data_IF_776446967264
#
_entry.id   IF_776446967264
#
_cell.length_a   1.000
_cell.length_b   1.000
_cell.length_c   1.000
_cell.angle_alpha   90.00
_cell.angle_beta   90.00
_cell.angle_gamma   90.00
#
_symmetry.space_group_name_H-M   'P 1'
#
loop_
_entity.id
_entity.type
_entity.pdbx_description
1 polymer ?
#
# COMPACT_ATOMS: atom_id res chain seq x y z
N UNK A 1 4.43 26.15 -82.14
CA UNK A 1 5.59 24.69 -81.71
C UNK A 1 5.00 23.90 -80.58
N UNK A 2 3.74 23.86 -80.80
CA UNK A 2 3.21 22.68 -81.78
C UNK A 2 3.33 21.37 -81.02
N UNK A 3 2.55 20.22 -81.19
CA UNK A 3 2.38 18.82 -80.94
C UNK A 3 1.57 18.71 -79.76
N UNK A 4 0.62 18.67 -79.33
CA UNK A 4 -0.60 17.70 -80.02
C UNK A 4 -0.24 16.55 -80.07
N UNK A 5 -1.24 15.91 -79.35
CA UNK A 5 -2.15 14.80 -79.78
C UNK A 5 -3.17 14.88 -79.66
N UNK A 6 -4.48 14.72 -79.87
CA UNK A 6 -5.57 14.62 -80.31
C UNK A 6 -5.90 12.82 -80.74
N UNK A 7 -6.57 12.52 -79.90
CA UNK A 7 -8.03 11.38 -80.48
C UNK A 7 -8.88 11.92 -79.67
N UNK A 8 -9.84 12.17 -81.18
CA UNK A 8 -11.22 12.27 -81.11
C UNK A 8 -12.07 10.96 -81.12
N UNK A 9 -13.51 11.09 -80.85
CA UNK A 9 -14.71 10.17 -81.46
C UNK A 9 -15.80 10.24 -80.67
N UNK A 10 -16.50 10.75 -80.64
CA UNK A 10 -17.83 10.57 -80.63
C UNK A 10 -19.04 10.15 -79.51
N UNK A 11 -19.53 10.65 -78.86
CA UNK A 11 -20.91 10.84 -79.05
C UNK A 11 -22.25 9.35 -79.29
N UNK A 12 -22.75 8.87 -78.68
CA UNK A 12 -24.29 9.23 -78.84
C UNK A 12 -25.28 9.35 -77.76
N UNK A 13 -26.54 10.31 -77.85
CA UNK A 13 -27.46 9.60 -76.76
C UNK A 13 -28.23 9.21 -77.71
N UNK A 14 -29.79 9.22 -76.94
CA UNK A 14 -31.03 8.90 -77.58
C UNK A 14 -31.06 7.36 -76.56
N UNK A 15 -32.40 6.75 -76.57
CA UNK A 15 -33.44 7.43 -75.75
C UNK A 15 -34.54 5.81 -75.54
N UNK A 16 -35.24 5.93 -74.83
CA UNK A 16 -36.57 5.54 -74.87
C UNK A 16 -37.09 4.41 -73.92
N UNK A 17 -37.83 4.31 -72.38
CA UNK A 17 -38.34 4.02 -72.08
C UNK A 17 -38.48 2.45 -71.28
N UNK A 18 -39.54 2.54 -70.22
CA UNK A 18 -40.82 1.61 -69.61
C UNK A 18 -40.22 0.30 -69.28
N UNK A 19 -40.40 0.05 -67.68
CA UNK A 19 -40.66 -0.65 -67.00
C UNK A 19 -40.88 -0.45 -65.31
N UNK A 20 -41.87 -0.07 -65.28
CA UNK A 20 -42.73 -0.14 -63.65
C UNK A 20 -42.09 -1.65 -62.81
N UNK A 21 -41.28 -1.07 -61.68
CA UNK A 21 -41.88 -1.96 -61.01
C UNK A 21 -41.62 -1.51 -59.90
N UNK A 22 -42.53 -1.52 -58.86
CA UNK A 22 -42.55 -1.05 -57.15
C UNK A 22 -42.50 -2.58 -56.66
N UNK A 23 -41.61 -2.49 -55.47
CA UNK A 23 -41.39 -2.95 -54.20
C UNK A 23 -40.10 -3.94 -54.07
N UNK A 24 -39.28 -2.90 -53.75
CA UNK A 24 -39.11 -3.09 -52.03
C UNK A 24 -37.53 -2.70 -51.33
N UNK A 25 -37.85 -2.59 -50.12
CA UNK A 25 -37.34 -1.72 -49.32
C UNK A 25 -36.57 -2.67 -48.60
N UNK A 26 -34.92 -2.59 -48.57
CA UNK A 26 -34.07 -3.20 -48.53
C UNK A 26 -33.34 -2.06 -47.46
N UNK A 27 -33.36 -2.13 -46.29
CA UNK A 27 -32.71 -1.32 -45.54
C UNK A 27 -30.93 -2.22 -44.89
N UNK A 28 -30.41 -1.94 -45.90
CA UNK A 28 -29.00 -2.62 -45.53
C UNK A 28 -28.49 -2.44 -43.98
N UNK A 29 -28.81 -3.21 -42.94
CA UNK A 29 -28.45 -2.80 -41.54
C UNK A 29 -27.19 -3.94 -41.08
N UNK A 30 -26.47 -3.04 -40.98
CA UNK A 30 -24.86 -2.77 -40.33
C UNK A 30 -24.85 -3.62 -39.62
N UNK A 31 -24.78 -5.16 -39.56
CA UNK A 31 -24.63 -6.09 -38.55
C UNK A 31 -23.07 -5.81 -37.65
N UNK A 32 -22.41 -4.95 -37.48
CA UNK A 32 -21.07 -4.86 -36.86
C UNK A 32 -21.25 -3.89 -35.79
N UNK A 33 -22.44 -2.99 -35.53
CA UNK A 33 -22.21 -2.02 -34.74
C UNK A 33 -23.10 -2.46 -33.20
N UNK A 34 -22.52 -3.24 -32.73
CA UNK A 34 -22.72 -3.62 -31.40
C UNK A 34 -22.96 -2.34 -30.63
N UNK A 35 -24.23 -2.16 -30.52
CA UNK A 35 -24.35 -0.67 -29.51
C UNK A 35 -24.01 -1.40 -28.25
N UNK A 36 -23.39 -0.06 -28.26
CA UNK A 36 -22.66 -0.12 -26.18
C UNK A 36 -23.56 0.47 -25.74
N UNK A 37 -24.80 -0.98 -24.72
CA UNK A 37 -25.46 -0.51 -23.82
C UNK A 37 -24.92 1.19 -23.50
N UNK A 38 -25.46 1.43 -23.46
CA UNK A 38 -25.45 2.95 -22.38
C UNK A 38 -25.87 1.96 -21.10
N UNK A 39 -24.87 1.59 -20.31
CA UNK A 39 -25.13 0.82 -18.82
C UNK A 39 -25.98 2.45 -18.14
N UNK A 40 -26.53 2.45 -17.88
CA UNK A 40 -27.69 3.19 -16.45
C UNK A 40 -26.70 2.60 -15.57
N UNK A 41 -25.91 3.19 -14.42
CA UNK A 41 -25.74 3.13 -13.18
C UNK A 41 -27.03 2.88 -12.69
N UNK A 42 -28.16 1.47 -12.55
CA UNK A 42 -28.87 1.40 -11.93
C UNK A 42 -28.32 1.69 -10.89
N UNK A 43 -29.65 2.23 -9.98
CA UNK A 43 -29.56 2.50 -8.39
C UNK A 43 -29.15 1.19 -7.66
N UNK A 44 -28.15 0.82 -7.77
CA UNK A 44 -27.32 -0.20 -7.15
C UNK A 44 -27.59 0.47 -5.42
N UNK A 45 -28.01 -0.76 -4.75
CA UNK A 45 -28.40 -0.36 -3.20
C UNK A 45 -27.43 0.56 -2.59
N UNK A 46 -27.32 1.54 -2.42
CA UNK A 46 -26.39 2.74 -1.49
C UNK A 46 -26.11 1.31 -0.75
N UNK A 47 -24.27 1.17 -0.42
CA UNK A 47 -23.71 0.24 0.06
C UNK A 47 -24.01 1.19 1.66
N UNK A 48 -24.26 2.02 1.90
CA UNK A 48 -24.55 2.88 3.18
C UNK A 48 -25.93 2.68 3.70
N UNK A 49 -26.93 2.39 2.68
CA UNK A 49 -28.23 1.98 3.24
C UNK A 49 -28.55 0.71 3.04
N UNK A 50 -28.13 0.07 2.41
CA UNK A 50 -27.79 -1.34 2.04
C UNK A 50 -27.45 -2.30 2.93
N UNK A 51 -26.30 -2.10 3.29
CA UNK A 51 -25.50 -3.25 4.56
C UNK A 51 -25.57 -2.05 5.90
N UNK A 52 -26.28 -3.37 7.30
CA UNK A 52 -25.80 -2.89 8.58
C UNK A 52 -24.18 -2.27 8.78
N UNK A 53 -23.96 -1.45 9.89
CA UNK A 53 -22.65 -1.05 10.66
C UNK A 53 -21.55 -2.36 10.37
N UNK A 54 -22.21 -3.68 10.67
CA UNK A 54 -21.08 -5.09 11.09
C UNK A 54 -20.77 -5.67 9.76
N UNK A 55 -21.73 -5.69 8.93
CA UNK A 55 -21.91 -5.97 7.46
C UNK A 55 -20.60 -5.24 6.52
N UNK A 56 -21.43 -4.01 6.81
CA UNK A 56 -20.28 -2.58 5.74
C UNK A 56 -18.92 -2.91 6.28
N UNK A 57 -18.82 -3.14 7.68
CA UNK A 57 -17.52 -3.07 8.23
C UNK A 57 -16.75 -4.60 7.62
N UNK A 58 -16.98 -5.60 7.92
CA UNK A 58 -16.46 -6.57 7.19
C UNK A 58 -16.32 -6.52 5.88
N UNK A 59 -17.01 -5.88 5.05
CA UNK A 59 -17.29 -5.41 3.36
C UNK A 59 -15.92 -4.77 3.18
N UNK A 60 -15.91 -3.70 3.88
CA UNK A 60 -14.75 -2.41 3.79
C UNK A 60 -13.79 -2.14 4.86
N UNK A 61 -13.72 -3.10 5.34
CA UNK A 61 -12.56 -3.14 6.79
C UNK A 61 -12.46 -1.58 7.03
N UNK A 62 -13.72 -0.50 7.50
CA UNK A 62 -13.73 0.58 7.87
C UNK A 62 -15.47 0.51 8.52
N UNK A 63 -15.51 1.26 9.61
CA UNK A 63 -16.90 1.60 9.84
C UNK A 63 -17.37 3.08 9.32
N UNK A 64 -18.66 3.42 8.89
CA UNK A 64 -19.41 4.38 7.92
C UNK A 64 -19.33 5.24 8.34
N UNK A 65 -18.57 5.46 9.61
CA UNK A 65 -18.28 6.71 10.21
C UNK A 65 -16.94 7.41 10.01
N UNK A 66 -16.11 6.60 9.92
CA UNK A 66 -14.52 6.52 9.55
C UNK A 66 -14.97 6.77 8.07
N UNK A 67 -15.27 6.13 7.42
CA UNK A 67 -15.38 6.49 5.98
C UNK A 67 -15.93 7.97 5.77
N UNK A 68 -17.49 8.23 6.29
CA UNK A 68 -18.35 9.70 5.71
C UNK A 68 -17.18 10.20 6.11
N UNK A 69 -17.17 10.82 7.72
CA UNK A 69 -16.76 11.95 8.67
C UNK A 69 -15.16 11.48 8.64
N UNK A 70 -14.76 10.94 8.75
CA UNK A 70 -12.48 10.58 8.73
C UNK A 70 -12.21 10.73 7.45
N UNK A 71 -12.52 9.89 6.19
CA UNK A 71 -11.35 9.34 5.18
C UNK A 71 -12.15 10.48 4.16
N UNK A 72 -13.61 10.23 3.68
CA UNK A 72 -13.48 10.84 2.57
C UNK A 72 -13.36 12.51 2.71
N UNK A 73 -14.07 13.18 3.69
CA UNK A 73 -13.96 14.82 3.78
C UNK A 73 -12.43 14.97 3.21
N UNK A 74 -11.06 14.27 3.39
CA UNK A 74 -10.13 14.38 3.45
C UNK A 74 -9.52 14.46 1.41
N UNK A 75 -10.17 13.58 0.78
CA UNK A 75 -10.07 13.63 -0.31
C UNK A 75 -11.04 13.91 -1.18
N UNK A 76 -12.46 14.48 -1.24
CA UNK A 76 -13.40 14.92 -1.77
C UNK A 76 -13.00 15.92 -2.51
N UNK A 77 -12.64 16.47 -2.59
CA UNK A 77 -12.53 17.55 -3.31
C UNK A 77 -11.54 16.91 -4.44
N UNK A 78 -10.24 16.40 -4.49
CA UNK A 78 -9.42 15.64 -5.32
C UNK A 78 -10.42 14.58 -6.27
N UNK A 79 -11.67 14.19 -5.38
CA UNK A 79 -12.49 13.62 -6.35
C UNK A 79 -13.88 13.63 -7.03
N UNK A 80 -14.18 14.63 -6.76
CA UNK A 80 -15.39 15.64 -7.97
C UNK A 80 -14.45 15.53 -9.08
N UNK A 81 -15.57 15.63 -9.91
CA UNK A 81 -15.16 16.04 -11.80
C UNK A 81 -15.82 17.32 -11.60
N UNK A 82 -15.08 18.22 -12.54
CA UNK A 82 -15.27 19.38 -12.92
C UNK A 82 -17.03 19.97 -14.07
N UNK A 83 -16.41 18.36 -14.70
CA UNK A 83 -18.07 18.71 -14.76
C UNK A 83 -19.16 16.99 -14.70
N UNK A 84 -19.95 17.42 -15.15
CA UNK A 84 -20.79 15.73 -15.25
C UNK A 84 -21.23 15.16 -16.76
N UNK A 85 -20.76 15.16 -17.47
CA UNK A 85 -20.55 14.48 -18.38
C UNK A 85 -20.33 13.24 -18.14
N UNK A 86 -21.01 12.47 -18.83
CA UNK A 86 -21.07 10.64 -18.78
C UNK A 86 -21.61 10.53 -17.15
N UNK A 87 -22.38 10.66 -16.45
CA UNK A 87 -22.88 10.53 -15.47
C UNK A 87 -21.36 9.64 -14.44
N UNK A 88 -21.00 10.82 -13.76
CA UNK A 88 -19.48 10.57 -12.98
C UNK A 88 -20.15 9.90 -11.50
N UNK A 89 -19.41 8.49 -11.49
CA UNK A 89 -19.38 7.89 -10.06
C UNK A 89 -19.10 9.15 -8.94
N UNK A 90 -20.53 8.61 -7.94
CA UNK A 90 -20.23 9.92 -6.62
C UNK A 90 -18.88 9.91 -5.72
N UNK A 91 -18.12 10.63 -5.21
CA UNK A 91 -17.06 10.52 -4.50
C UNK A 91 -16.94 9.31 -3.64
N UNK A 92 -18.25 9.44 -2.93
CA UNK A 92 -18.17 8.36 -1.80
C UNK A 92 -17.86 6.93 -2.73
N UNK A 93 -18.78 6.23 -3.43
CA UNK A 93 -18.76 5.43 -4.57
C UNK A 93 -17.56 5.55 -4.67
N UNK A 94 -16.73 6.29 -5.56
CA UNK A 94 -14.81 5.98 -5.79
C UNK A 94 -14.73 5.30 -4.70
N UNK A 95 -14.16 6.28 -3.07
CA UNK A 95 -13.56 5.84 -2.00
C UNK A 95 -14.31 4.17 -1.38
N UNK A 96 -15.72 3.88 -1.80
CA UNK A 96 -15.83 2.24 -1.60
C UNK A 96 -15.08 1.89 -2.38
N UNK A 97 -14.96 1.56 -3.55
CA UNK A 97 -14.56 0.58 -5.36
C UNK A 97 -12.94 0.73 -4.37
N UNK A 98 -12.46 1.97 -4.01
CA UNK A 98 -11.26 1.28 -3.18
C UNK A 98 -10.60 0.81 -2.59
N UNK A 99 -11.52 0.98 -1.25
CA UNK A 99 -11.43 0.41 0.06
C UNK A 99 -11.70 -1.17 -0.40
N UNK A 100 -13.16 -1.36 -1.01
CA UNK A 100 -13.07 -2.95 -1.49
C UNK A 100 -12.23 -3.82 -2.00
N UNK A 101 -11.42 -2.97 -2.94
CA UNK A 101 -10.14 -3.60 -3.84
C UNK A 101 -9.64 -3.93 -2.61
N UNK A 102 -8.90 -3.00 -1.99
CA UNK A 102 -8.27 -3.28 -0.58
C UNK A 102 -7.99 -4.29 0.28
N UNK A 103 -9.44 -4.37 0.28
CA UNK A 103 -10.10 -5.05 1.83
C UNK A 103 -10.29 -6.80 0.87
N UNK A 104 -10.37 -6.80 -0.12
CA UNK A 104 -10.99 -8.33 -0.87
C UNK A 104 -9.58 -9.24 -1.59
N UNK A 105 -8.36 -8.15 -1.72
CA UNK A 105 -7.47 -8.83 -2.52
C UNK A 105 -8.12 -9.54 -4.00
N UNK A 106 -9.22 -8.89 -4.14
CA UNK A 106 -9.81 -9.85 -5.35
C UNK A 106 -9.83 -8.81 -7.32
N UNK A 107 -9.91 -9.61 -8.08
CA UNK A 107 -9.06 -9.03 -9.66
C UNK A 107 -10.13 -7.90 -9.73
N UNK A 108 -10.00 -6.40 -9.89
CA UNK A 108 -10.51 -5.29 -10.48
C UNK A 108 -11.18 -5.62 -11.25
N UNK A 109 -11.55 -7.36 -12.29
CA UNK A 109 -12.99 -7.16 -13.10
C UNK A 109 -13.78 -8.07 -12.27
N UNK A 110 -14.04 -8.74 -11.40
CA UNK A 110 -15.22 -8.85 -10.21
C UNK A 110 -15.55 -8.00 -9.45
N UNK A 111 -14.39 -7.02 -9.18
CA UNK A 111 -14.83 -5.74 -8.69
C UNK A 111 -15.87 -4.80 -9.40
N UNK A 112 -15.82 -4.90 -10.65
CA UNK A 112 -16.20 -4.10 -11.71
C UNK A 112 -17.44 -4.87 -12.24
N UNK A 113 -17.69 -6.04 -12.35
CA UNK A 113 -18.67 -6.68 -12.51
C UNK A 113 -20.05 -7.05 -11.21
N UNK A 114 -19.29 -7.01 -10.16
CA UNK A 114 -20.32 -6.52 -8.82
C UNK A 114 -21.29 -5.05 -8.95
N UNK A 115 -20.16 -4.30 -9.01
CA UNK A 115 -20.38 -2.81 -9.39
C UNK A 115 -21.31 -2.56 -10.72
N UNK A 116 -21.15 -3.15 -11.51
CA UNK A 116 -21.53 -2.66 -13.09
C UNK A 116 -20.62 -1.79 -13.38
N UNK A 117 -19.48 -1.62 -13.32
CA UNK A 117 -18.92 -0.58 -14.18
C UNK A 117 -17.48 -1.50 -14.51
N UNK A 118 -16.99 -0.51 -15.63
CA UNK A 118 -16.02 -1.38 -16.36
C UNK A 118 -14.62 -1.56 -15.91
N UNK A 119 -13.87 -2.51 -15.86
CA UNK A 119 -12.61 -2.57 -15.44
C UNK A 119 -11.71 -1.30 -15.48
N UNK A 120 -11.41 -0.78 -16.12
CA UNK A 120 -10.66 0.30 -16.76
C UNK A 120 -10.90 1.44 -15.58
N UNK A 121 -12.48 1.76 -15.56
CA UNK A 121 -13.15 2.42 -14.94
C UNK A 121 -12.59 2.36 -13.33
N UNK A 122 -12.39 1.44 -13.18
CA UNK A 122 -12.22 0.50 -11.63
C UNK A 122 -10.68 0.83 -11.47
N UNK A 123 -10.44 0.13 -12.12
CA UNK A 123 -8.38 0.74 -12.33
C UNK A 123 -7.95 2.43 -12.05
N UNK A 124 -8.97 3.41 -12.85
CA UNK A 124 -8.73 4.61 -12.76
C UNK A 124 -9.11 5.48 -11.44
N UNK A 125 -10.18 4.39 -10.90
CA UNK A 125 -10.45 5.71 -9.96
C UNK A 125 -9.58 4.63 -8.40
N UNK A 126 -9.20 3.60 -8.63
CA UNK A 126 -8.34 2.86 -7.79
C UNK A 126 -6.89 4.08 -7.66
N UNK A 127 -6.17 4.21 -8.73
CA UNK A 127 -5.10 5.09 -8.85
C UNK A 127 -5.57 6.44 -8.50
N UNK A 128 -6.48 7.14 -8.89
CA UNK A 128 -6.81 8.30 -8.24
C UNK A 128 -7.08 8.47 -6.77
N UNK A 129 -7.55 7.68 -6.13
CA UNK A 129 -7.79 7.13 -4.70
C UNK A 129 -6.72 7.02 -4.01
N UNK A 130 -6.04 5.77 -4.73
CA UNK A 130 -4.51 5.97 -3.73
C UNK A 130 -3.70 6.90 -3.79
N UNK A 131 -3.60 7.84 -4.99
CA UNK A 131 -2.78 9.27 -4.93
C UNK A 131 -3.67 10.15 -4.21
N UNK A 132 -4.37 10.28 -3.89
CA UNK A 132 -5.37 11.45 -2.76
C UNK A 132 -4.54 10.97 -1.72
N UNK A 133 -4.68 9.72 -1.02
CA UNK A 133 -4.59 9.21 0.02
C UNK A 133 -3.32 9.21 0.50
N UNK A 134 -2.28 8.73 -0.81
CA UNK A 134 -0.59 9.03 -0.89
C UNK A 134 0.14 10.66 -0.23
N UNK A 135 -0.93 11.93 -0.91
CA UNK A 135 -0.80 12.91 -0.84
C UNK A 135 -0.61 13.15 1.22
N UNK A 136 -1.36 12.81 1.81
CA UNK A 136 -1.74 12.84 3.20
C UNK A 136 -0.70 11.93 4.09
N UNK A 137 0.70 11.07 3.58
CA UNK A 137 1.75 10.62 4.16
C UNK A 137 2.19 11.91 5.16
N UNK A 138 2.10 12.83 4.91
CA UNK A 138 3.44 13.74 5.70
C UNK A 138 2.31 14.39 7.07
N UNK A 139 0.78 14.22 6.80
CA UNK A 139 0.29 14.44 7.82
C UNK A 139 -0.06 13.17 8.81
N UNK A 140 -0.34 12.18 8.78
CA UNK A 140 -0.47 11.15 9.43
C UNK A 140 0.53 10.07 9.34
N UNK A 141 1.60 9.71 8.71
CA UNK A 141 3.21 8.83 8.72
C UNK A 141 3.94 10.02 8.96
N UNK A 142 4.21 10.13 10.35
CA UNK A 142 5.56 11.38 11.17
C UNK A 142 6.03 11.03 12.24
N UNK A 143 7.05 10.73 13.14
CA UNK A 143 7.54 11.45 14.36
C UNK A 143 6.79 11.73 15.11
N UNK A 144 7.19 11.49 16.16
CA UNK A 144 6.30 12.73 17.30
C UNK A 144 7.17 14.14 17.26
N UNK A 145 6.73 14.94 17.39
CA UNK A 145 7.46 16.25 16.93
C UNK A 145 7.56 17.33 18.37
N UNK A 146 6.70 17.07 19.17
CA UNK A 146 6.75 17.96 20.64
C UNK A 146 8.04 17.06 21.08
N UNK A 147 8.57 17.63 22.54
CA UNK A 147 9.13 16.79 23.59
C UNK A 147 8.47 16.10 24.32
N UNK A 148 7.21 16.20 24.32
CA UNK A 148 6.16 16.00 25.56
C UNK A 148 5.95 14.63 24.94
N UNK A 149 5.64 14.39 23.49
CA UNK A 149 4.82 13.19 22.89
C UNK A 149 6.32 11.96 22.45
N UNK A 150 7.39 12.96 22.15
CA UNK A 150 8.82 11.68 22.03
C UNK A 150 8.90 10.92 23.33
N UNK A 151 8.68 12.06 24.47
CA UNK A 151 8.64 11.37 25.85
C UNK A 151 7.96 10.16 26.16
N UNK A 152 6.73 10.27 26.03
CA UNK A 152 5.66 9.33 26.22
C UNK A 152 5.68 8.38 25.20
N UNK A 153 6.65 8.42 23.84
CA UNK A 153 6.73 7.69 23.04
C UNK A 153 7.69 6.64 23.58
N UNK A 154 9.01 7.00 23.93
CA UNK A 154 10.18 6.37 24.79
C UNK A 154 9.41 5.77 26.01
N UNK A 155 8.44 6.12 26.32
CA UNK A 155 7.64 5.53 28.24
C UNK A 155 7.43 4.50 27.79
N UNK A 156 5.87 4.38 26.69
CA UNK A 156 5.42 3.09 26.03
C UNK A 156 5.93 2.00 25.37
N UNK A 157 7.25 2.67 24.73
CA UNK A 157 8.55 1.25 24.22
C UNK A 157 9.18 0.63 25.57
N UNK A 158 9.36 1.56 26.66
CA UNK A 158 10.07 1.13 27.61
C UNK A 158 8.61 -0.15 28.16
N UNK A 159 7.64 0.41 28.35
CA UNK A 159 6.60 -0.51 29.10
C UNK A 159 6.16 -1.59 28.46
N UNK A 160 6.50 -1.71 27.04
CA UNK A 160 6.31 -2.45 26.13
C UNK A 160 7.52 -4.27 26.14
N UNK A 161 8.85 -3.40 26.73
CA UNK A 161 10.10 -4.44 27.04
C UNK A 161 9.70 -4.74 28.48
N UNK A 162 9.35 -4.16 29.25
CA UNK A 162 8.90 -4.21 30.62
C UNK A 162 8.01 -5.86 31.00
N UNK A 163 8.57 -6.92 30.36
CA UNK A 163 7.83 -8.08 30.58
C UNK A 163 8.05 -8.44 31.85
N UNK A 164 7.16 -9.27 32.68
CA UNK A 164 7.11 -9.60 33.68
C UNK A 164 8.17 -9.10 34.66
N UNK A 165 8.45 -8.39 34.65
CA UNK A 165 9.24 -7.61 36.03
C UNK A 165 10.79 -7.11 35.58
N UNK A 166 11.03 -7.70 34.09
CA UNK A 166 12.42 -7.04 33.87
C UNK A 166 12.48 -5.39 33.48
N UNK A 167 13.60 -4.70 32.97
CA UNK A 167 13.74 -3.51 32.50
C UNK A 167 13.39 -3.33 31.51
N UNK A 168 12.47 -2.19 31.16
CA UNK A 168 12.12 -2.36 29.22
C UNK A 168 13.48 -1.28 29.01
N UNK A 169 13.85 -1.25 27.70
CA UNK A 169 14.94 -0.71 26.77
C UNK A 169 14.28 1.19 26.76
N UNK A 170 15.75 1.46 27.43
CA UNK A 170 15.32 3.18 27.57
C UNK A 170 15.70 4.00 26.24
N UNK A 171 15.17 5.14 26.04
CA UNK A 171 15.60 5.58 24.79
C UNK A 171 15.08 5.48 23.45
N UNK A 172 14.02 4.07 23.23
CA UNK A 172 13.56 3.78 21.92
C UNK A 172 12.35 4.89 21.27
N UNK A 173 12.36 5.26 20.01
CA UNK A 173 12.01 6.20 19.76
C UNK A 173 11.11 5.14 18.75
N UNK A 174 11.70 4.33 17.90
CA UNK A 174 10.39 3.44 16.98
C UNK A 174 11.52 1.87 16.75
N UNK A 175 10.62 1.20 16.37
CA UNK A 175 10.78 -0.43 15.77
C UNK A 175 11.16 -0.25 14.15
N UNK A 176 12.04 -0.62 14.00
CA UNK A 176 12.52 -0.70 12.45
C UNK A 176 12.43 -2.22 11.93
N UNK A 177 11.74 -2.39 10.60
CA UNK A 177 11.64 -3.64 10.16
C UNK A 177 11.44 -3.58 8.53
N UNK A 178 11.82 -4.86 7.77
CA UNK A 178 11.32 -4.90 5.82
C UNK A 178 9.92 -5.54 6.16
N UNK A 179 8.91 -5.80 4.97
CA UNK A 179 8.30 -6.13 4.95
C UNK A 179 7.67 -6.76 3.12
N UNK A 180 7.82 -7.90 3.08
CA UNK A 180 7.44 -7.76 1.34
C UNK A 180 5.64 -7.88 0.96
N UNK A 181 5.93 -6.39 0.04
CA UNK A 181 4.28 -6.75 -0.65
C UNK A 181 5.06 -7.42 -1.65
N UNK A 182 4.07 -8.82 -2.03
CA UNK A 182 3.84 -9.51 -3.14
C UNK A 182 3.90 -8.23 -4.24
N UNK A 183 4.20 -8.93 -5.49
CA UNK A 183 3.88 -8.31 -7.34
C UNK A 183 3.65 -9.61 -7.92
N UNK A 184 2.09 -9.51 -8.65
CA UNK A 184 1.73 -10.43 -9.36
C UNK A 184 1.69 -9.95 -10.51
N UNK A 185 1.80 -8.88 -11.21
CA UNK A 185 1.97 -8.12 -12.49
C UNK A 185 2.36 -9.06 -13.42
N UNK A 186 2.06 -9.54 -14.48
CA UNK A 186 2.94 -10.43 -15.51
C UNK A 186 3.93 -9.82 -16.20
N UNK A 187 3.93 -8.36 -16.56
CA UNK A 187 4.69 -7.80 -17.09
C UNK A 187 6.14 -7.68 -16.52
N UNK A 188 5.92 -7.86 -15.32
CA UNK A 188 7.60 -8.21 -14.45
C UNK A 188 8.15 -9.22 -15.00
N UNK A 189 7.83 -10.73 -15.45
CA UNK A 189 8.06 -11.70 -16.11
C UNK A 189 9.26 -11.76 -16.86
N UNK A 190 9.13 -10.75 -17.49
CA UNK A 190 10.09 -9.93 -19.39
C UNK A 190 11.60 -9.46 -18.66
N UNK A 191 11.29 -8.38 -17.62
CA UNK A 191 12.21 -7.63 -17.61
C UNK A 191 13.15 -7.06 -15.95
N UNK A 192 12.79 -7.68 -15.04
CA UNK A 192 13.74 -7.39 -13.58
C UNK A 192 13.70 -8.41 -12.86
N UNK A 193 14.51 -9.21 -12.39
CA UNK A 193 14.77 -9.83 -11.28
C UNK A 193 15.53 -9.34 -10.36
N UNK A 194 15.81 -8.53 -10.24
CA UNK A 194 16.11 -7.25 -8.81
C UNK A 194 14.79 -7.44 -8.71
N UNK A 195 13.36 -7.72 -8.81
CA UNK A 195 12.39 -7.53 -7.64
C UNK A 195 11.91 -8.71 -7.06
N UNK A 196 12.75 -9.92 -7.33
CA UNK A 196 12.53 -11.39 -6.87
C UNK A 196 13.23 -11.29 -6.04
N UNK A 197 12.66 -11.64 -4.66
CA UNK A 197 13.17 -12.29 -3.36
C UNK A 197 13.79 -13.60 -3.10
N UNK A 198 14.45 -13.73 -2.19
CA UNK A 198 14.71 -14.82 -1.80
C UNK A 198 14.28 -16.35 -1.65
N UNK A 199 12.60 -15.86 -1.67
CA UNK A 199 11.96 -16.66 -1.39
C UNK A 199 11.41 -17.15 -2.57
N UNK A 200 12.05 -16.01 -3.66
CA UNK A 200 11.63 -16.80 -5.28
C UNK A 200 10.52 -15.82 -6.24
N UNK A 201 10.09 -15.14 -5.27
CA UNK A 201 8.75 -14.11 -6.11
C UNK A 201 8.82 -13.20 -6.03
N UNK A 202 8.21 -12.18 -6.58
CA UNK A 202 8.28 -10.62 -7.65
C UNK A 202 7.65 -10.24 -5.91
N UNK A 203 8.58 -9.10 -5.37
CA UNK A 203 8.01 -7.73 -4.30
C UNK A 203 8.48 -6.64 -4.61
N UNK A 204 7.67 -5.74 -3.77
CA UNK A 204 8.14 -4.75 -3.11
C UNK A 204 9.23 -4.69 -2.06
N UNK A 205 10.02 -4.49 -1.86
CA UNK A 205 10.65 -4.88 0.27
C UNK A 205 10.20 -3.26 0.45
N UNK A 206 9.41 -2.89 1.71
CA UNK A 206 8.93 -2.05 2.58
C UNK A 206 9.53 -2.03 3.60
N UNK A 207 10.29 -0.86 4.06
CA UNK A 207 11.03 -0.70 5.34
C UNK A 207 9.78 0.10 5.86
N UNK A 208 9.55 0.01 7.09
CA UNK A 208 8.83 0.82 7.89
C UNK A 208 9.57 1.30 9.22
N UNK A 209 9.20 2.32 9.71
CA UNK A 209 9.73 2.78 11.14
C UNK A 209 7.97 2.45 11.92
N UNK A 210 8.08 1.63 13.06
CA UNK A 210 6.24 1.61 13.60
C UNK A 210 6.71 1.99 15.04
N UNK A 211 5.75 2.77 15.70
CA UNK A 211 5.37 2.93 17.14
C UNK A 211 4.81 2.20 17.94
N UNK A 212 4.88 2.62 19.10
CA UNK A 212 4.34 2.04 20.46
C UNK A 212 2.81 1.70 20.62
N UNK A 213 2.26 2.48 19.60
CA UNK A 213 0.80 2.23 19.48
C UNK A 213 0.16 1.14 18.15
N UNK A 214 1.36 0.99 17.04
CA UNK A 214 1.72 -0.02 16.08
C UNK A 214 1.04 1.18 15.30
N UNK A 215 1.43 2.38 15.17
CA UNK A 215 1.50 4.02 14.27
C UNK A 215 2.74 3.87 13.18
N UNK A 216 2.49 3.88 11.99
CA UNK A 216 3.49 4.03 11.05
C UNK A 216 4.09 5.28 11.59
N UNK A 217 5.89 5.56 11.74
CA UNK A 217 6.52 6.69 12.18
C UNK A 217 7.02 7.34 10.88
N UNK A 218 7.42 6.10 9.87
CA UNK A 218 7.95 6.29 8.70
C UNK A 218 7.87 4.82 7.90
N UNK A 219 7.96 5.48 6.43
CA UNK A 219 8.07 4.38 5.56
C UNK A 219 8.50 4.38 4.22
N UNK A 220 9.49 3.18 3.68
CA UNK A 220 9.91 3.42 2.50
C UNK A 220 9.37 2.42 1.74
N UNK A 221 8.81 2.45 0.73
CA UNK A 221 7.66 1.38 -0.11
C UNK A 221 8.63 1.48 -1.13
N UNK A 222 9.55 1.56 -2.23
CA UNK A 222 10.18 1.60 -3.31
C UNK A 222 10.99 0.69 -3.77
N UNK A 223 11.61 -0.05 -2.49
CA UNK A 223 12.80 -1.11 -2.96
C UNK A 223 12.27 -2.19 -3.16
N UNK A 224 13.10 -2.79 -4.44
CA UNK A 224 13.21 -3.90 -5.03
C UNK A 224 13.28 -5.25 -4.19
N UNK A 225 12.56 -6.48 -4.30
CA UNK A 225 12.75 -7.45 -3.28
C UNK A 225 14.18 -8.27 -3.05
N UNK A 226 14.77 -8.09 -4.17
CA UNK A 226 16.57 -8.43 -4.09
C UNK A 226 17.26 -7.37 -2.98
N UNK A 227 16.48 -6.10 -2.48
CA UNK A 227 17.01 -5.39 -1.77
C UNK A 227 17.38 -5.91 -0.28
N UNK A 228 18.32 -5.74 0.38
CA UNK A 228 18.86 -6.07 1.93
C UNK A 228 18.12 -4.79 2.39
N UNK A 229 18.01 -5.05 3.94
CA UNK A 229 17.32 -4.40 4.69
C UNK A 229 18.11 -2.92 5.14
N UNK A 230 19.51 -3.14 5.41
CA UNK A 230 20.39 -2.74 5.51
C UNK A 230 20.62 -1.29 4.66
N UNK A 231 20.63 -1.48 2.98
CA UNK A 231 21.11 -0.80 2.13
C UNK A 231 19.75 -0.24 2.31
N UNK A 232 18.64 -0.27 2.04
CA UNK A 232 17.69 0.68 2.23
C UNK A 232 17.67 1.42 3.39
N UNK A 233 17.67 1.07 4.68
CA UNK A 233 18.33 1.89 5.60
C UNK A 233 19.28 2.62 5.44
N UNK A 234 20.06 2.74 4.81
CA UNK A 234 21.43 3.44 4.62
C UNK A 234 20.78 4.60 4.14
N UNK A 235 19.90 4.39 2.89
CA UNK A 235 19.70 5.26 2.00
C UNK A 235 18.05 5.78 2.07
N UNK A 236 17.56 5.74 3.33
CA UNK A 236 16.69 6.25 3.98
C UNK A 236 16.62 7.26 4.70
N UNK A 237 15.49 8.57 4.50
CA UNK A 237 15.34 9.79 5.20
C UNK A 237 15.58 9.62 6.47
N UNK A 238 14.87 8.44 7.24
CA UNK A 238 15.14 8.52 8.98
C UNK A 238 16.49 7.83 9.12
N UNK A 239 17.72 7.25 8.44
CA UNK A 239 18.92 7.48 8.69
C UNK A 239 19.49 8.45 8.67
N UNK A 240 19.30 9.60 7.77
CA UNK A 240 19.87 10.89 7.77
C UNK A 240 19.34 11.57 8.87
N UNK A 241 18.47 11.62 9.41
CA UNK A 241 17.81 12.49 10.69
C UNK A 241 18.46 11.94 11.62
N UNK A 242 18.69 10.44 11.82
CA UNK A 242 19.71 10.38 13.33
C UNK A 242 20.91 10.81 12.77
N UNK A 243 21.64 10.57 11.73
CA UNK A 243 23.12 10.44 11.33
C UNK A 243 23.49 12.14 11.83
N UNK A 244 22.53 13.33 11.40
CA UNK A 244 22.16 14.39 11.62
C UNK A 244 22.16 14.74 13.11
N UNK A 245 21.96 14.41 13.80
CA UNK A 245 21.08 14.30 15.10
C UNK A 245 19.81 15.14 15.23
N UNK A 246 19.55 15.30 14.50
CA UNK A 246 17.84 15.93 14.11
C UNK A 246 16.92 14.86 15.10
N UNK A 247 17.36 13.57 15.34
CA UNK A 247 16.67 12.58 16.34
C UNK A 247 17.46 12.46 17.46
N UNK A 248 17.24 12.30 18.33
CA UNK A 248 18.21 12.12 19.37
C UNK A 248 17.94 10.77 20.36
N UNK A 249 17.66 9.89 20.02
CA UNK A 249 16.62 8.42 20.56
C UNK A 249 17.24 6.94 19.45
N UNK A 250 16.71 5.81 19.86
CA UNK A 250 17.18 5.21 19.06
C UNK A 250 16.24 4.42 18.36
N UNK A 251 16.51 3.42 17.79
CA UNK A 251 15.88 2.41 17.43
C UNK A 251 15.97 1.19 17.02
N UNK A 252 15.00 0.12 17.41
CA UNK A 252 15.51 -1.05 17.65
C UNK A 252 14.78 -2.16 16.12
N UNK A 253 16.27 -2.72 15.81
CA UNK A 253 16.28 -3.22 14.18
C UNK A 253 16.56 -4.78 14.48
N UNK A 254 16.18 -5.42 13.86
CA UNK A 254 16.52 -6.87 13.15
C UNK A 254 17.96 -7.24 13.52
N UNK A 255 18.28 -8.73 13.06
CA UNK A 255 19.98 -8.83 12.57
C UNK A 255 20.49 -8.32 11.34
N UNK A 256 19.58 -8.18 10.64
CA UNK A 256 19.59 -7.39 9.07
C UNK A 256 19.98 -6.27 8.78
N UNK A 257 20.21 -5.68 10.07
CA UNK A 257 20.50 -4.02 10.26
C UNK A 257 22.28 -4.12 10.78
N UNK A 258 22.65 -2.87 10.39
CA UNK A 258 23.86 -2.47 11.12
C UNK A 258 23.76 -2.21 12.98
N UNK A 259 24.97 -2.64 13.29
CA UNK A 259 24.08 -1.71 15.06
C UNK A 259 25.47 -0.08 14.50
N UNK A 260 24.47 0.02 15.23
CA UNK A 260 24.69 2.02 15.15
C UNK A 260 24.34 2.65 16.41
N UNK A 261 25.19 3.43 16.75
CA UNK A 261 24.39 4.14 18.26
C UNK A 261 23.04 4.81 18.08
N UNK A 262 22.04 4.85 16.86
CA UNK A 262 20.51 5.19 17.20
C UNK A 262 20.06 3.94 16.64
N UNK A 263 20.52 2.58 16.01
CA UNK A 263 20.11 1.20 16.04
C UNK A 263 20.34 0.52 16.51
N UNK A 264 19.70 -0.21 17.46
CA UNK A 264 20.05 -1.40 18.65
C UNK A 264 19.88 -2.66 17.55
N UNK A 265 20.58 -3.47 17.58
CA UNK A 265 20.33 -5.25 17.00
C UNK A 265 20.51 -5.68 18.11
N UNK A 266 20.08 -7.39 17.87
CA UNK A 266 20.45 -8.29 19.23
C UNK A 266 22.10 -8.92 18.80
N UNK A 267 22.47 -9.23 20.12
CA UNK A 267 23.47 -9.89 20.20
C UNK A 267 23.29 -11.31 19.64
N UNK A 268 24.78 -11.55 18.56
CA UNK A 268 24.79 -12.62 17.94
C UNK A 268 24.85 -13.83 19.05
N UNK A 269 25.69 -14.00 19.76
CA UNK A 269 26.37 -14.97 20.73
C UNK A 269 26.49 -13.98 21.95
N UNK A 270 25.14 -14.32 22.79
CA UNK A 270 24.96 -14.00 24.35
C UNK A 270 26.01 -14.95 25.06
N UNK A 271 26.94 -14.00 26.13
CA UNK A 271 27.31 -15.30 26.61
C UNK A 271 26.99 -15.47 28.47
N UNK A 272 26.59 -13.92 28.63
CA UNK A 272 26.35 -13.72 29.99
C UNK A 272 24.76 -13.38 30.05
N UNK A 273 24.23 -13.93 31.38
CA UNK A 273 22.91 -13.54 31.89
C UNK A 273 22.09 -12.37 31.44
N UNK A 274 23.37 -11.17 31.39
CA UNK A 274 22.68 -9.74 31.34
C UNK A 274 22.44 -9.57 29.31
N UNK A 275 23.20 -10.50 28.86
CA UNK A 275 23.18 -10.09 27.42
C UNK A 275 22.54 -11.27 27.03
N UNK A 276 21.77 -12.09 27.29
CA UNK A 276 20.63 -12.99 27.33
C UNK A 276 19.17 -11.97 27.46
N UNK A 277 19.16 -11.70 29.01
CA UNK A 277 18.12 -10.68 29.21
C UNK A 277 18.12 -9.58 28.03
N UNK A 278 18.85 -9.52 27.93
CA UNK A 278 19.10 -7.83 26.95
C UNK A 278 18.81 -8.37 25.65
N UNK A 279 18.69 -9.59 25.01
CA UNK A 279 18.56 -10.47 23.76
C UNK A 279 16.82 -10.34 23.77
N UNK A 280 16.55 -10.76 25.15
CA UNK A 280 15.00 -11.24 25.55
C UNK A 280 14.14 -10.05 25.57
N UNK A 281 14.62 -8.87 25.72
CA UNK A 281 13.78 -7.51 26.11
C UNK A 281 13.93 -7.01 24.54
N UNK A 282 15.05 -6.75 23.85
CA UNK A 282 15.10 -6.53 22.61
C UNK A 282 13.89 -7.30 21.44
N UNK A 283 14.03 -8.62 21.54
CA UNK A 283 12.65 -8.89 21.07
C UNK A 283 11.63 -9.07 20.96
N UNK A 284 11.17 -8.42 22.86
CA UNK A 284 9.75 -8.36 22.71
C UNK A 284 9.84 -6.71 22.44
N UNK A 285 10.48 -5.93 22.71
CA UNK A 285 9.72 -4.71 21.96
C UNK A 285 10.20 -4.57 20.51
N UNK A 286 11.08 -5.42 19.55
CA UNK A 286 10.87 -5.76 18.06
C UNK A 286 9.44 -6.29 17.85
N UNK A 287 8.86 -6.58 18.57
CA UNK A 287 7.68 -7.77 18.11
C UNK A 287 6.35 -6.89 18.02
N UNK A 288 6.64 -5.50 18.16
CA UNK A 288 5.28 -4.81 17.88
C UNK A 288 5.51 -4.40 16.02
N UNK A 289 6.63 -4.14 15.55
CA UNK A 289 6.91 -4.05 13.94
C UNK A 289 5.94 -5.22 13.49
N UNK A 290 6.43 -6.26 14.05
CA UNK A 290 5.78 -7.61 13.36
C UNK A 290 4.45 -7.95 13.36
N UNK A 291 4.19 -7.50 14.56
CA UNK A 291 3.07 -7.47 14.83
C UNK A 291 1.82 -6.54 14.09
N UNK A 292 2.15 -4.90 13.55
CA UNK A 292 1.94 -4.07 12.91
C UNK A 292 1.93 -4.63 11.82
N UNK A 293 2.65 -5.04 11.00
CA UNK A 293 2.36 -5.98 9.64
C UNK A 293 1.62 -6.62 9.66
N UNK A 294 1.72 -7.85 10.31
CA UNK A 294 0.27 -8.91 10.67
C UNK A 294 -1.29 -7.86 10.51
N UNK A 295 -1.40 -7.13 11.26
CA UNK A 295 -2.57 -6.26 11.39
C UNK A 295 -2.42 -5.22 10.01
N UNK A 296 -1.71 -5.09 9.58
CA UNK A 296 -1.54 -4.01 8.35
C UNK A 296 -2.32 -5.23 7.25
N UNK A 297 -1.17 -5.86 6.89
CA UNK A 297 -1.73 -7.18 5.61
C UNK A 297 -3.33 -8.03 5.81
N UNK A 298 -3.20 -7.88 7.44
CA UNK A 298 -5.15 -8.49 7.43
C UNK A 298 -5.93 -7.44 7.30
N UNK A 299 -5.93 -6.30 7.64
CA UNK A 299 -6.62 -4.85 7.31
C UNK A 299 -6.84 -4.90 5.59
N UNK A 300 -5.47 -5.01 4.87
CA UNK A 300 -5.41 -4.90 3.43
C UNK A 300 -4.87 -6.06 2.67
N UNK A 301 -5.27 -7.23 2.69
CA UNK A 301 -5.19 -8.13 1.76
C UNK A 301 -4.23 -8.36 0.62
N UNK A 302 -4.98 -7.37 -0.04
CA UNK A 302 -4.02 -7.25 -1.25
C UNK A 302 -2.69 -6.82 -0.99
N UNK A 303 -1.83 -6.62 0.04
CA UNK A 303 -0.64 -6.12 0.14
C UNK A 303 -0.23 -7.99 0.34
N UNK A 304 -0.68 -8.51 0.98
CA UNK A 304 -0.13 -10.29 1.12
C UNK A 304 -0.47 -11.17 0.28
N UNK A 305 -1.70 -10.98 -0.96
CA UNK A 305 -2.26 -11.91 -1.66
C UNK A 305 -1.32 -11.24 -3.08
N UNK A 306 -1.05 -10.09 -3.22
CA UNK A 306 0.08 -9.46 -4.39
C UNK A 306 -1.09 -8.59 -5.09
N UNK A 307 -0.37 -7.56 -5.83
CA UNK A 307 -0.82 -6.35 -6.78
C UNK A 307 -0.31 -6.83 -8.06
N UNK A 308 -1.10 -6.66 -8.42
CA UNK A 308 -1.30 -6.95 -9.82
C UNK A 308 -1.32 -5.63 -10.97
N UNK A 309 -1.23 -4.43 -10.21
CA UNK A 309 -1.19 -3.06 -11.10
C UNK A 309 0.55 -2.85 -11.70
N UNK A 310 0.52 -1.88 -11.70
CA UNK A 310 2.05 -1.47 -12.29
C UNK A 310 2.67 -1.08 -11.40
N UNK A 311 4.36 -1.21 -11.15
CA UNK A 311 4.85 -0.81 -9.90
C UNK A 311 4.58 0.78 -9.11
N UNK A 312 5.05 1.56 -9.69
CA UNK A 312 4.05 2.71 -9.28
C UNK A 312 2.49 3.04 -9.10
N UNK A 313 1.94 2.29 -9.36
CA UNK A 313 0.78 1.90 -9.06
C UNK A 313 0.92 1.28 -7.31
N UNK A 314 1.51 0.29 -7.57
CA UNK A 314 1.71 -0.54 -6.07
C UNK A 314 2.07 -0.09 -5.43
N UNK A 315 3.31 0.77 -5.28
CA UNK A 315 4.20 1.77 -4.41
C UNK A 315 3.11 2.82 -3.80
N UNK A 316 2.04 3.17 -4.71
CA UNK A 316 1.42 4.31 -4.27
C UNK A 316 -0.19 3.12 -3.10
N UNK A 317 -0.44 2.38 -3.55
CA UNK A 317 -1.43 1.84 -3.12
C UNK A 317 -0.49 1.47 -1.59
N UNK A 318 0.82 0.84 -1.17
CA UNK A 318 1.36 0.62 -0.42
C UNK A 318 1.40 1.93 0.35
N UNK A 319 1.27 2.79 0.47
CA UNK A 319 1.08 4.28 1.03
C UNK A 319 -0.12 4.70 1.46
N UNK A 320 -1.10 4.29 0.36
CA UNK A 320 -2.33 4.58 0.78
C UNK A 320 -2.84 3.83 1.62
N UNK A 321 -2.79 2.43 2.08
CA UNK A 321 -2.61 1.12 2.74
C UNK A 321 -1.66 1.78 4.18
N UNK A 322 -1.32 2.31 4.21
CA UNK A 322 -0.11 2.54 5.72
C UNK A 322 -1.24 4.23 6.07
N UNK A 323 -1.53 4.82 5.09
CA UNK A 323 -2.44 6.54 5.49
C UNK A 323 -3.48 5.85 5.63
N UNK A 324 -4.44 5.07 5.54
CA UNK A 324 -5.34 4.47 6.41
C UNK A 324 -5.51 3.50 7.30
N UNK A 325 -4.63 2.95 7.50
CA UNK A 325 -3.89 2.08 8.64
C UNK A 325 -3.79 3.12 10.06
N UNK A 326 -2.89 4.11 9.94
CA UNK A 326 -2.53 5.59 11.00
C UNK A 326 -3.94 5.91 10.95
N UNK A 327 -5.04 6.27 10.12
CA UNK A 327 -6.42 6.83 10.41
C UNK A 327 -7.01 6.46 10.95
N UNK A 328 -7.23 4.73 10.96
CA UNK A 328 -7.66 3.69 11.39
C UNK A 328 -7.80 3.87 13.07
N UNK A 329 -6.17 3.92 13.52
CA UNK A 329 -5.58 4.07 14.73
C UNK A 329 -6.34 5.63 15.70
N UNK A 330 -6.66 6.73 14.64
CA UNK A 330 -7.12 8.03 15.20
C UNK A 330 -8.98 7.88 15.46
N UNK A 331 -8.77 6.86 14.84
CA UNK A 331 -10.57 6.68 14.94
C UNK A 331 -11.00 6.04 15.61
N UNK A 332 -9.90 5.18 16.30
CA UNK A 332 -10.26 3.59 16.85
C UNK A 332 -11.32 2.60 16.15
N UNK A 333 -11.06 2.69 14.98
CA UNK A 333 -11.74 2.09 14.09
C UNK A 333 -10.90 0.93 14.06
N UNK A 334 -11.51 -0.56 15.18
CA UNK A 334 -10.98 -1.42 15.30
C UNK A 334 -11.56 -2.50 14.45
N UNK A 335 -10.85 -3.60 13.34
CA UNK A 335 -11.45 -4.21 12.72
C UNK A 335 -11.39 -5.70 14.17
N UNK A 336 -12.74 -6.50 14.21
CA UNK A 336 -12.97 -7.52 14.60
C UNK A 336 -11.72 -8.82 14.16
N UNK A 337 -11.75 -9.73 15.24
CA UNK A 337 -10.35 -10.39 15.13
C UNK A 337 -11.47 -11.83 14.24
N UNK A 338 -11.51 -11.53 13.28
CA UNK A 338 -12.10 -12.94 12.80
C UNK A 338 -10.76 -14.47 12.84
N UNK A 339 -11.74 -15.27 13.34
CA UNK A 339 -10.66 -16.97 13.51
C UNK A 339 -9.67 -17.23 12.09
N UNK A 340 -8.68 -17.35 12.98
CA UNK A 340 -7.66 -17.47 11.51
C UNK A 340 -7.94 -18.36 10.99
N UNK A 341 -8.20 -17.98 9.65
CA UNK A 341 -7.60 -18.50 8.43
C UNK A 341 -6.00 -18.20 7.92
N UNK A 342 -5.56 -19.25 8.12
CA UNK A 342 -4.15 -19.36 8.14
C UNK A 342 -3.67 -18.82 6.92
N UNK A 343 -3.87 -17.19 6.62
CA UNK A 343 -2.70 -16.24 5.69
C UNK A 343 -1.32 -16.96 5.49
N UNK A 344 -1.09 -18.11 5.31
CA UNK A 344 0.22 -18.41 5.22
C UNK A 344 1.69 -16.97 5.75
N UNK A 345 1.70 -17.39 7.07
CA UNK A 345 2.80 -15.87 7.36
C UNK A 345 3.97 -16.72 7.07
N UNK A 346 4.27 -16.90 5.57
CA UNK A 346 5.56 -17.26 5.86
C UNK A 346 6.61 -16.28 6.22
N UNK A 347 7.56 -17.16 7.81
CA UNK A 347 8.25 -16.60 7.84
C UNK A 347 9.31 -15.73 7.22
N UNK A 348 9.45 -14.50 6.84
CA UNK A 348 10.55 -13.76 6.09
C UNK A 348 12.35 -14.71 6.92
N UNK A 349 12.78 -15.29 5.92
CA UNK A 349 14.02 -15.92 6.37
C UNK A 349 14.91 -14.54 6.89
N UNK A 350 15.39 -14.57 7.91
CA UNK A 350 16.21 -14.14 8.62
C UNK A 350 17.13 -13.55 7.97
N UNK A 351 17.50 -12.63 7.47
CA UNK A 351 18.86 -11.83 6.51
C UNK A 351 20.06 -12.20 7.25
N UNK A 352 20.71 -12.79 6.45
CA UNK A 352 22.38 -13.17 7.06
C UNK A 352 22.30 -11.86 7.89
N UNK A 353 23.18 -12.03 9.09
CA UNK A 353 23.42 -10.74 9.77
C UNK A 353 24.33 -9.96 9.04
N UNK A 354 24.45 -8.64 9.27
CA UNK A 354 25.36 -7.77 8.78
C UNK A 354 26.97 -7.56 9.31
N UNK A 355 28.00 -8.26 8.90
CA UNK A 355 29.00 -8.14 9.63
C UNK A 355 29.64 -7.02 9.36
N UNK A 356 29.16 -5.90 9.18
CA UNK A 356 29.46 -4.53 9.52
C UNK A 356 29.04 -3.46 10.56
N UNK A 357 29.90 -4.29 11.63
CA UNK A 357 29.58 -3.73 13.50
C UNK A 357 30.19 -2.56 13.49
N UNK A 358 29.61 -1.55 13.45
CA UNK A 358 30.23 -0.24 13.62
C UNK A 358 30.86 0.04 15.59
N UNK A 359 32.09 0.08 15.44
CA UNK A 359 32.80 0.08 16.84
C UNK A 359 32.05 0.94 17.68
N UNK A 360 31.51 2.03 17.68
CA UNK A 360 30.90 3.19 18.07
C UNK A 360 29.66 2.52 18.59
N UNK A 361 28.92 1.81 17.86
CA UNK A 361 27.17 1.43 17.84
C UNK A 361 27.99 -0.10 18.95
N UNK A 362 28.46 -0.57 18.91
CA UNK A 362 28.42 -2.01 20.03
C UNK A 362 29.44 -1.25 21.08
N UNK A 363 29.59 -0.19 21.44
CA UNK A 363 30.09 0.46 22.18
C UNK A 363 28.38 1.13 23.01
N UNK A 364 27.53 1.74 22.16
CA UNK A 364 26.59 2.07 22.54
C UNK A 364 26.09 1.17 23.07
N UNK A 365 25.79 -0.08 22.55
CA UNK A 365 24.84 -1.15 22.86
C UNK A 365 25.42 -1.77 24.60
N UNK A 366 26.83 -1.61 24.52
CA UNK A 366 27.32 -2.38 25.54
C UNK A 366 27.07 -1.07 27.28
N UNK A 367 27.31 0.02 26.71
CA UNK A 367 27.39 0.94 27.69
C UNK A 367 25.09 1.06 28.07
N UNK A 368 24.33 0.68 26.88
CA UNK A 368 22.99 0.30 26.88
C UNK A 368 22.66 -0.63 28.53
N UNK A 369 23.51 -1.79 28.02
CA UNK A 369 22.93 -3.03 28.60
C UNK A 369 24.02 -3.02 30.18
N UNK A 370 24.98 -2.30 30.45
CA UNK A 370 25.95 -1.98 31.53
C UNK A 370 25.16 -1.39 32.01
N UNK A 371 24.29 -0.16 31.73
CA UNK A 371 23.33 0.99 32.17
C UNK A 371 21.75 -0.03 32.96
N UNK A 372 21.55 -0.81 32.25
CA UNK A 372 20.22 -1.27 32.40
C UNK A 372 20.79 -2.62 33.32
N UNK A 373 21.77 -3.36 33.92
CA UNK A 373 21.81 -4.08 34.59
C UNK A 373 22.86 -3.42 35.80
N UNK A 374 23.26 -2.16 35.85
CA UNK A 374 24.54 -1.54 37.16
C UNK A 374 23.65 -1.60 38.44
#
# INVERSE_FOLDING_TARGET
MDLEISIDIEQDMEDIENGENVDDVEDSVDVNSNPRLRRYIRDGQNPFEHYDDAEFKRRYRFSKESVLCGILPKIIDGLKKVNNRGLPIAPELQLLMCLRYYASSSFQQVLGDTMGISQPTVSRIVNRVSDLLGRLIFEYIKFPNSDEARRENRRLFRDLGQGSGAIGLPGIDGAIDCTHVRLTCTRLNDVNEIFRNRKGYFSLNVQAVVGPRMEFLDLVPEWPGSAHDSRIFQNSRVHMRYAERQLDGMLVGDRGYPCLPFLMTPLANPRTDEERTYNNIHTRTRQIVERTFGVWKRRFPCLSRGLTTQLLCSTTTVVACAVLHNMSLIFRDILPEEEENDVDMTEEPQAPAVEEEHASGLATREALINHMFS
#
